data_IF_928363449677
#
_entry.id   IF_928363449677
#
_cell.length_a   1.000
_cell.length_b   1.000
_cell.length_c   1.000
_cell.angle_alpha   90.00
_cell.angle_beta   90.00
_cell.angle_gamma   90.00
#
_symmetry.space_group_name_H-M   'P 1'
#
loop_
_entity.id
_entity.type
_entity.pdbx_description
1 polymer ?
#
# COMPACT_ATOMS: atom_id res chain seq x y z
N UNK A 1 32.72 28.95 -18.61
CA UNK A 1 32.66 27.15 -18.80
C UNK A 1 33.76 27.32 -18.11
N UNK A 2 33.94 25.82 -17.68
CA UNK A 2 34.55 25.10 -16.64
C UNK A 2 34.10 25.47 -15.22
N UNK A 3 33.42 25.54 -14.88
CA UNK A 3 32.84 25.58 -12.88
C UNK A 3 31.12 25.40 -12.32
N UNK A 4 30.77 24.44 -13.34
CA UNK A 4 29.51 23.57 -13.29
C UNK A 4 29.07 22.48 -13.29
N UNK A 5 30.12 21.94 -13.74
CA UNK A 5 30.06 20.60 -14.07
C UNK A 5 30.54 19.15 -12.96
N UNK A 6 31.02 19.73 -12.05
CA UNK A 6 31.82 19.15 -10.54
C UNK A 6 30.65 18.27 -9.40
N UNK A 7 29.37 19.11 -9.92
CA UNK A 7 28.46 19.34 -8.77
C UNK A 7 27.70 17.46 -9.04
N UNK A 8 27.95 17.05 -10.13
CA UNK A 8 26.70 16.01 -10.38
C UNK A 8 26.85 14.69 -10.75
N UNK A 9 28.45 14.27 -10.39
CA UNK A 9 29.04 13.30 -10.14
C UNK A 9 29.48 12.57 -8.77
N UNK A 10 29.39 12.90 -7.39
CA UNK A 10 29.72 12.79 -6.36
C UNK A 10 28.38 12.50 -5.25
N UNK A 11 27.55 11.85 -6.11
CA UNK A 11 26.19 11.45 -5.09
C UNK A 11 25.86 9.95 -5.39
N UNK A 12 26.66 8.89 -6.27
CA UNK A 12 26.66 7.66 -6.13
C UNK A 12 27.77 7.11 -5.57
N UNK A 13 27.00 5.92 -4.15
CA UNK A 13 27.96 4.99 -3.45
C UNK A 13 28.28 6.30 -2.46
N UNK A 14 27.52 5.73 -1.28
CA UNK A 14 27.55 5.07 0.01
C UNK A 14 26.74 5.22 1.23
N UNK A 15 25.64 4.36 1.46
CA UNK A 15 25.16 3.81 2.35
C UNK A 15 24.02 3.80 2.83
N UNK A 16 23.65 2.26 1.92
CA UNK A 16 22.82 1.49 2.01
C UNK A 16 23.22 0.83 4.13
N UNK A 17 21.71 1.64 4.34
CA UNK A 17 21.21 0.88 5.93
C UNK A 17 20.67 -0.23 5.27
N UNK A 18 20.90 -1.22 6.49
CA UNK A 18 20.02 -2.47 6.45
C UNK A 18 19.04 -1.84 6.93
N UNK A 19 17.79 -2.21 5.91
CA UNK A 19 16.29 -2.27 6.21
C UNK A 19 16.11 -3.46 7.77
N UNK A 20 16.33 -2.20 8.79
CA UNK A 20 15.90 -2.96 10.08
C UNK A 20 14.31 -3.45 9.52
N UNK A 21 13.99 -4.47 9.14
CA UNK A 21 12.56 -4.95 8.81
C UNK A 21 12.11 -5.28 10.49
N UNK A 22 11.30 -4.36 10.82
CA UNK A 22 10.63 -4.63 12.46
C UNK A 22 9.63 -5.74 11.99
N UNK A 23 10.04 -7.10 12.22
CA UNK A 23 9.17 -8.16 12.46
C UNK A 23 8.89 -7.96 13.85
N UNK A 24 7.85 -7.48 14.17
CA UNK A 24 6.45 -7.63 15.51
C UNK A 24 6.44 -8.95 15.39
N UNK A 25 7.58 -9.88 15.94
CA UNK A 25 7.25 -11.19 16.33
C UNK A 25 6.69 -10.92 17.19
N UNK A 26 5.42 -11.22 18.11
CA UNK A 26 4.54 -11.39 18.72
C UNK A 26 4.98 -13.01 19.34
N UNK A 27 5.68 -12.48 20.36
CA UNK A 27 7.03 -13.37 21.09
C UNK A 27 5.53 -13.46 22.32
N UNK A 28 4.47 -14.57 22.00
CA UNK A 28 4.28 -15.56 23.07
C UNK A 28 5.05 -15.71 23.98
N UNK A 29 5.46 -14.86 25.21
CA UNK A 29 6.06 -14.98 26.20
C UNK A 29 4.96 -15.56 26.92
N UNK A 30 4.66 -17.07 26.80
CA UNK A 30 3.75 -18.01 27.51
C UNK A 30 5.05 -18.22 28.86
N UNK A 31 4.82 -17.41 29.67
CA UNK A 31 5.33 -17.31 31.04
C UNK A 31 4.64 -18.84 31.54
N UNK A 32 5.26 -19.56 31.27
CA UNK A 32 4.70 -20.83 32.27
C UNK A 32 5.17 -20.75 33.76
N UNK A 33 4.17 -20.34 34.32
CA UNK A 33 4.54 -20.29 36.21
C UNK A 33 5.07 -21.62 35.62
N UNK A 34 6.39 -21.70 36.71
CA UNK A 34 6.73 -22.66 36.83
C UNK A 34 6.23 -22.90 38.55
N UNK A 35 5.05 -23.32 38.61
CA UNK A 35 4.59 -24.04 40.02
C UNK A 35 5.63 -24.84 40.57
N UNK A 36 6.12 -23.95 41.30
CA UNK A 36 6.30 -25.15 42.55
C UNK A 36 5.58 -25.39 43.39
N UNK A 37 5.45 -26.84 43.19
CA UNK A 37 4.75 -27.73 43.75
C UNK A 37 5.19 -27.85 45.17
N UNK A 38 4.69 -27.38 45.86
CA UNK A 38 4.80 -27.29 47.44
C UNK A 38 4.56 -28.78 47.85
N UNK A 39 4.54 -29.99 47.67
CA UNK A 39 4.39 -31.06 48.36
C UNK A 39 4.92 -30.50 50.02
N UNK A 40 3.73 -29.84 50.33
CA UNK A 40 3.85 -29.44 51.77
C UNK A 40 4.39 -31.21 52.77
N UNK A 41 5.69 -31.13 52.92
CA UNK A 41 6.40 -32.40 53.91
C UNK A 41 5.78 -32.49 55.25
N UNK A 42 4.66 -34.10 54.85
CA UNK A 42 3.86 -34.35 55.87
C UNK A 42 4.88 -34.99 57.11
N UNK A 43 5.36 -33.85 57.43
CA UNK A 43 5.80 -34.88 59.00
C UNK A 43 4.20 -34.63 60.32
N UNK A 44 4.08 -35.83 60.05
CA UNK A 44 2.87 -36.70 61.38
C UNK A 44 3.68 -38.04 61.98
N UNK A 45 3.69 -37.74 62.93
CA UNK A 45 3.73 -38.35 64.91
C UNK A 45 4.50 -40.12 64.50
N UNK A 46 5.16 -40.51 65.66
CA UNK A 46 5.71 -42.11 65.46
C UNK A 46 4.31 -42.74 65.47
N UNK A 47 5.41 -44.26 64.83
CA UNK A 47 4.27 -45.37 64.39
C UNK A 47 3.96 -46.29 65.24
N UNK A 48 2.73 -45.98 65.89
CA UNK A 48 2.00 -46.60 67.20
C UNK A 48 2.35 -48.09 66.96
N UNK A 49 2.42 -48.78 65.61
CA UNK A 49 2.77 -50.00 65.21
C UNK A 49 4.04 -50.82 65.07
N UNK A 50 4.74 -50.37 66.09
CA UNK A 50 5.88 -51.45 66.66
C UNK A 50 5.35 -52.43 67.29
N UNK A 51 4.77 -53.00 66.43
CA UNK A 51 3.83 -54.40 67.06
C UNK A 51 4.74 -55.71 66.97
N UNK A 52 6.32 -56.08 67.93
CA UNK A 52 6.96 -57.15 67.85
C UNK A 52 5.60 -58.38 67.43
N UNK A 53 5.81 -59.19 66.48
CA UNK A 53 5.00 -60.29 65.78
C UNK A 53 5.13 -61.52 66.42
N UNK A 54 6.45 -61.58 67.01
CA UNK A 54 6.32 -62.99 67.78
C UNK A 54 6.54 -62.72 69.28
N UNK A 55 5.72 -63.58 70.23
CA UNK A 55 5.97 -63.93 71.22
C UNK A 55 7.07 -64.49 71.75
N UNK A 56 7.85 -63.59 72.81
CA UNK A 56 9.71 -63.83 73.50
C UNK A 56 9.19 -64.67 74.48
N UNK A 57 8.16 -65.34 75.48
CA UNK A 57 7.52 -66.34 76.29
C UNK A 57 7.84 -67.65 75.56
N UNK A 58 6.57 -67.58 74.82
CA UNK A 58 6.51 -69.04 73.87
C UNK A 58 7.56 -69.18 72.74
N UNK A 59 8.68 -68.22 72.57
CA UNK A 59 9.92 -68.52 71.65
C UNK A 59 11.25 -69.20 73.06
N UNK A 60 11.06 -68.94 73.89
CA UNK A 60 11.84 -69.30 75.14
C UNK A 60 11.56 -70.43 75.56
N UNK A 61 10.64 -70.74 75.68
CA UNK A 61 9.41 -71.90 75.86
C UNK A 61 10.21 -73.25 74.84
N UNK A 62 9.83 -72.99 73.68
CA UNK A 62 9.96 -74.14 72.56
C UNK A 62 11.14 -74.27 72.66
N UNK A 63 12.56 -73.19 72.94
CA UNK A 63 13.65 -73.53 72.83
C UNK A 63 14.02 -74.50 74.09
N UNK A 64 13.76 -73.82 75.16
CA UNK A 64 14.43 -74.97 76.32
C UNK A 64 13.54 -76.35 76.07
N UNK A 65 12.77 -76.49 75.81
CA UNK A 65 12.18 -77.67 75.25
C UNK A 65 12.82 -78.60 74.63
N UNK A 66 13.19 -77.83 72.97
CA UNK A 66 14.09 -78.24 72.51
C UNK A 66 15.56 -78.72 72.80
N UNK A 67 15.81 -78.18 74.14
CA UNK A 67 17.35 -79.13 74.65
C UNK A 67 18.35 -78.00 75.49
N UNK A 68 17.83 -76.12 74.85
CA UNK A 68 18.41 -75.29 75.19
C UNK A 68 18.39 -74.92 76.78
N UNK A 69 19.41 -74.56 77.53
CA UNK A 69 20.03 -74.09 78.71
C UNK A 69 18.98 -72.64 78.69
N UNK A 70 17.89 -72.99 79.79
CA UNK A 70 17.21 -71.34 79.76
C UNK A 70 18.21 -70.21 79.48
N UNK A 71 19.18 -69.99 79.88
CA UNK A 71 20.00 -68.75 79.60
C UNK A 71 20.16 -68.60 78.41
N UNK A 72 20.81 -69.44 78.06
CA UNK A 72 20.94 -69.85 76.41
C UNK A 72 19.89 -69.40 75.25
N UNK A 73 18.52 -69.69 75.53
CA UNK A 73 17.21 -69.78 75.17
C UNK A 73 16.97 -68.03 75.28
N UNK A 74 17.04 -67.59 76.20
CA UNK A 74 16.73 -66.29 76.76
C UNK A 74 17.74 -65.44 76.07
N UNK A 75 19.20 -65.36 75.69
CA UNK A 75 20.25 -64.89 75.09
C UNK A 75 20.07 -64.33 73.37
N UNK A 76 19.44 -65.56 72.89
CA UNK A 76 19.23 -66.18 72.03
C UNK A 76 17.68 -65.40 71.10
N UNK A 77 16.77 -65.47 71.89
CA UNK A 77 15.46 -64.24 71.98
C UNK A 77 16.21 -62.99 72.00
N UNK A 78 16.32 -62.97 72.98
CA UNK A 78 16.99 -61.58 72.98
C UNK A 78 17.59 -60.56 72.10
N UNK A 79 18.70 -61.65 71.48
CA UNK A 79 19.48 -60.98 70.25
C UNK A 79 18.54 -60.60 69.09
N UNK A 80 17.68 -61.86 69.20
CA UNK A 80 16.00 -61.30 68.13
C UNK A 80 15.79 -60.57 68.05
N UNK A 81 15.25 -60.32 69.34
CA UNK A 81 14.03 -58.95 69.60
C UNK A 81 14.88 -57.65 68.82
N UNK A 82 16.28 -57.40 69.76
CA UNK A 82 17.05 -56.28 69.06
C UNK A 82 17.22 -56.43 67.88
N UNK A 83 17.64 -57.42 67.17
CA UNK A 83 17.79 -57.23 65.70
C UNK A 83 16.13 -57.20 64.96
N UNK A 84 14.97 -58.13 65.07
CA UNK A 84 14.23 -57.36 64.65
C UNK A 84 13.24 -56.02 64.94
N UNK A 85 13.77 -55.54 66.25
CA UNK A 85 13.34 -54.29 66.31
C UNK A 85 14.39 -52.79 65.40
N UNK A 86 15.59 -53.34 65.69
CA UNK A 86 16.59 -52.47 64.55
C UNK A 86 15.80 -52.82 63.22
N UNK A 87 15.46 -54.33 62.48
CA UNK A 87 15.13 -53.72 61.37
C UNK A 87 13.53 -53.21 61.09
N UNK A 88 12.61 -53.16 61.76
CA UNK A 88 11.46 -52.81 62.11
C UNK A 88 11.84 -51.15 62.00
N UNK A 89 12.91 -50.38 62.85
CA UNK A 89 13.37 -49.06 62.32
C UNK A 89 13.40 -48.83 60.88
N UNK A 90 14.13 -49.47 60.83
CA UNK A 90 14.89 -49.38 59.05
C UNK A 90 13.42 -49.62 57.97
N UNK A 91 12.64 -50.28 58.34
CA UNK A 91 12.05 -50.99 57.04
C UNK A 91 10.98 -49.42 57.42
N UNK A 92 10.31 -49.26 58.38
CA UNK A 92 9.21 -48.29 58.27
C UNK A 92 9.75 -46.95 58.47
N UNK A 93 10.70 -46.50 58.21
CA UNK A 93 11.45 -45.25 57.61
C UNK A 93 11.90 -45.32 56.15
N UNK A 94 11.71 -46.14 55.59
CA UNK A 94 11.66 -46.07 54.24
C UNK A 94 9.81 -46.51 53.25
N UNK A 95 9.34 -47.09 54.51
CA UNK A 95 7.34 -46.81 54.14
C UNK A 95 7.13 -45.90 53.84
N UNK A 96 5.61 -45.77 53.30
CA UNK A 96 4.88 -45.11 53.22
C UNK A 96 4.17 -45.52 53.55
N UNK A 97 3.40 -44.93 55.25
CA UNK A 97 2.00 -45.31 55.79
C UNK A 97 0.71 -44.81 54.41
N UNK A 98 -0.24 -45.67 54.54
CA UNK A 98 -1.70 -45.30 54.17
C UNK A 98 -2.14 -44.35 54.39
N UNK A 99 -1.74 -43.61 55.52
CA UNK A 99 -2.18 -42.04 55.74
C UNK A 99 -1.42 -41.61 55.04
N UNK A 100 -0.23 -41.55 54.65
CA UNK A 100 1.14 -40.69 53.75
C UNK A 100 -0.01 -40.52 52.59
N UNK A 101 -0.08 -41.71 52.02
CA UNK A 101 -0.61 -42.17 50.73
C UNK A 101 -1.79 -41.05 50.36
N UNK A 102 -2.44 -41.29 51.21
CA UNK A 102 -3.87 -40.87 50.93
C UNK A 102 -3.88 -39.25 51.25
N UNK A 103 -3.16 -38.67 52.58
CA UNK A 103 -2.84 -36.95 51.99
C UNK A 103 -2.44 -36.55 50.76
N UNK A 104 -1.01 -37.28 50.06
CA UNK A 104 -0.63 -36.70 48.85
C UNK A 104 -1.81 -37.17 47.39
N UNK A 105 -2.55 -38.07 47.73
CA UNK A 105 -3.62 -38.52 46.72
C UNK A 105 -4.14 -37.18 47.16
N UNK A 106 -4.86 -36.94 48.02
CA UNK A 106 -5.77 -35.64 48.17
C UNK A 106 -5.38 -33.76 47.79
N UNK A 107 -3.78 -34.26 47.92
CA UNK A 107 -3.38 -33.02 47.53
C UNK A 107 -3.11 -33.07 45.87
N UNK A 108 -2.84 -33.95 45.01
CA UNK A 108 -2.92 -34.20 43.82
C UNK A 108 -4.23 -33.89 42.93
N UNK A 109 -5.42 -34.38 43.69
CA UNK A 109 -7.05 -34.17 43.15
C UNK A 109 -6.90 -32.90 43.75
N UNK A 110 -6.78 -32.27 44.63
CA UNK A 110 -7.24 -30.35 44.78
C UNK A 110 -6.28 -29.94 43.87
N UNK A 111 -5.36 -30.39 43.30
CA UNK A 111 -4.10 -29.78 42.13
C UNK A 111 -4.91 -29.74 41.00
N UNK A 112 -5.55 -31.11 40.93
CA UNK A 112 -6.00 -30.99 39.13
C UNK A 112 -7.24 -30.54 39.39
N UNK A 113 -7.84 -30.14 40.29
CA UNK A 113 -9.53 -29.77 40.40
C UNK A 113 -9.05 -28.44 39.81
N UNK A 114 -8.16 -27.65 40.36
CA UNK A 114 -7.26 -26.01 40.37
C UNK A 114 -6.90 -26.11 38.78
N UNK A 115 -6.64 -27.04 38.15
CA UNK A 115 -6.03 -26.92 36.74
C UNK A 115 -7.65 -26.80 36.37
N UNK A 116 -8.62 -28.02 36.31
CA UNK A 116 -9.29 -28.32 35.49
C UNK A 116 -10.40 -26.95 35.58
N UNK A 117 -10.51 -25.92 37.38
CA UNK A 117 -11.00 -24.75 37.07
C UNK A 117 -10.45 -23.68 36.19
N UNK A 118 -9.04 -23.40 35.76
CA UNK A 118 -8.65 -22.46 35.30
C UNK A 118 -8.78 -23.05 33.36
N UNK A 119 -8.91 -24.33 33.15
CA UNK A 119 -8.66 -24.52 31.94
C UNK A 119 -10.48 -24.14 31.67
N UNK A 120 -11.52 -23.95 32.05
CA UNK A 120 -13.36 -23.75 31.85
C UNK A 120 -12.97 -22.52 31.83
N UNK A 121 -12.53 -22.03 32.67
CA UNK A 121 -12.06 -19.89 32.45
C UNK A 121 -11.38 -19.72 31.15
N UNK A 122 -10.40 -20.45 30.89
CA UNK A 122 -9.83 -20.06 29.94
C UNK A 122 -11.02 -20.01 28.32
N UNK A 123 -11.35 -21.90 28.58
CA UNK A 123 -12.52 -21.61 27.45
C UNK A 123 -13.59 -20.85 27.47
N UNK A 124 -14.03 -20.78 28.72
CA UNK A 124 -15.36 -19.50 28.69
C UNK A 124 -15.00 -18.05 28.53
N UNK A 125 -14.11 -17.37 28.96
CA UNK A 125 -13.71 -16.27 29.02
C UNK A 125 -12.95 -16.33 27.70
N UNK A 126 -11.30 -16.40 27.66
CA UNK A 126 -10.37 -16.07 26.87
C UNK A 126 -11.16 -16.51 25.18
N UNK A 127 -10.99 -17.60 25.07
CA UNK A 127 -11.42 -18.04 23.71
C UNK A 127 -12.68 -17.80 23.19
N UNK A 128 -13.81 -17.16 23.70
CA UNK A 128 -14.94 -17.17 23.70
C UNK A 128 -14.44 -15.70 23.38
N UNK A 129 -14.05 -14.77 24.04
CA UNK A 129 -14.12 -13.53 23.77
C UNK A 129 -12.78 -12.69 22.51
N UNK A 130 -12.18 -13.75 22.58
CA UNK A 130 -11.59 -13.63 21.45
C UNK A 130 -11.73 -14.10 19.86
N UNK A 131 -12.97 -15.02 19.94
CA UNK A 131 -13.51 -15.76 19.04
C UNK A 131 -14.67 -14.56 18.53
N UNK A 132 -15.30 -13.78 19.82
CA UNK A 132 -15.92 -13.11 19.43
C UNK A 132 -15.08 -11.86 18.54
N UNK A 133 -14.45 -11.55 19.24
CA UNK A 133 -13.27 -9.89 18.44
C UNK A 133 -12.92 -10.57 17.27
N UNK A 134 -12.28 -11.70 16.64
CA UNK A 134 -12.63 -12.43 15.53
C UNK A 134 -13.46 -12.66 14.46
N UNK A 135 -14.52 -12.33 14.71
CA UNK A 135 -16.13 -12.49 14.32
C UNK A 135 -16.14 -10.40 14.19
N UNK A 136 -16.33 -10.06 14.72
CA UNK A 136 -15.95 -8.08 15.12
C UNK A 136 -15.40 -7.63 13.70
N UNK A 137 -13.86 -8.36 14.08
CA UNK A 137 -13.14 -7.97 12.95
C UNK A 137 -13.15 -7.82 11.73
N UNK A 138 -13.82 -9.25 10.81
CA UNK A 138 -13.91 -9.92 9.76
C UNK A 138 -15.00 -8.93 9.51
N UNK A 139 -16.57 -9.07 10.14
CA UNK A 139 -17.40 -7.96 9.67
C UNK A 139 -16.99 -6.45 9.63
N UNK A 140 -16.51 -5.56 10.41
CA UNK A 140 -15.60 -4.72 10.27
C UNK A 140 -14.82 -4.65 8.54
N UNK A 141 -14.08 -5.32 8.88
CA UNK A 141 -13.10 -5.42 7.35
C UNK A 141 -13.82 -5.94 6.05
N UNK A 142 -15.07 -6.67 5.79
CA UNK A 142 -15.91 -6.52 4.80
C UNK A 142 -16.83 -5.34 4.70
N UNK A 143 -17.33 -4.54 5.79
CA UNK A 143 -17.96 -3.65 5.38
C UNK A 143 -17.21 -2.58 4.85
N UNK A 144 -15.65 -2.42 5.40
CA UNK A 144 -14.88 -1.58 4.99
C UNK A 144 -14.43 -1.96 3.44
N UNK A 145 -13.91 -3.16 3.13
CA UNK A 145 -14.00 -3.19 1.83
C UNK A 145 -15.34 -3.10 0.65
N UNK A 146 -16.44 -2.92 1.43
CA UNK A 146 -17.76 -2.66 0.32
C UNK A 146 -17.46 -1.43 0.08
N UNK A 147 -17.32 -0.86 1.47
CA UNK A 147 -17.48 1.01 1.51
C UNK A 147 -16.77 1.38 0.33
N UNK A 148 -15.34 1.09 0.55
CA UNK A 148 -14.10 0.94 -0.61
C UNK A 148 -14.79 0.60 -2.00
N UNK A 149 -14.99 -0.32 -2.13
CA UNK A 149 -15.94 -1.13 -3.46
C UNK A 149 -16.47 0.41 -4.64
N UNK A 150 -17.71 0.33 -3.35
CA UNK A 150 -18.78 1.45 -3.50
C UNK A 150 -18.00 2.87 -3.79
N UNK A 151 -17.23 2.93 -3.30
CA UNK A 151 -16.87 4.69 -3.30
C UNK A 151 -15.47 4.77 -4.41
N UNK A 152 -15.14 3.51 -5.15
CA UNK A 152 -14.08 3.89 -6.07
C UNK A 152 -15.03 3.27 -7.05
N UNK A 153 -16.08 2.65 -7.45
CA UNK A 153 -17.18 2.73 -8.29
C UNK A 153 -17.86 3.97 -8.80
N UNK A 154 -18.00 4.92 -7.36
CA UNK A 154 -18.71 5.98 -7.63
C UNK A 154 -17.86 7.07 -8.23
N UNK A 155 -17.08 7.25 -7.77
CA UNK A 155 -15.42 7.91 -8.53
C UNK A 155 -15.21 7.86 -9.72
N UNK A 156 -15.49 6.46 -10.09
CA UNK A 156 -14.99 6.48 -11.91
C UNK A 156 -16.20 6.37 -12.74
N UNK A 157 -17.36 6.01 -11.81
CA UNK A 157 -18.66 6.75 -12.72
C UNK A 157 -18.87 8.65 -12.97
N UNK A 158 -18.95 9.10 -11.52
CA UNK A 158 -18.20 10.59 -11.87
C UNK A 158 -17.50 10.90 -12.33
N UNK A 159 -16.29 10.45 -12.53
CA UNK A 159 -14.93 10.93 -13.42
C UNK A 159 -15.31 10.45 -14.59
N UNK A 160 -15.75 9.47 -14.87
CA UNK A 160 -16.11 9.37 -16.55
C UNK A 160 -17.51 10.27 -17.30
N UNK A 161 -18.08 10.71 -16.28
CA UNK A 161 -19.13 11.67 -16.47
C UNK A 161 -18.65 13.08 -16.97
N UNK A 162 -17.48 13.51 -15.90
CA UNK A 162 -16.97 14.78 -16.01
C UNK A 162 -16.36 14.82 -17.48
N UNK A 163 -15.22 13.78 -17.44
CA UNK A 163 -14.82 13.83 -19.06
C UNK A 163 -15.18 13.71 -20.22
N UNK A 164 -16.82 13.19 -20.01
CA UNK A 164 -17.86 12.82 -20.96
C UNK A 164 -18.44 14.78 -21.38
N UNK A 165 -18.41 15.02 -20.18
CA UNK A 165 -19.64 16.03 -20.26
C UNK A 165 -18.48 17.27 -20.90
N UNK A 166 -17.01 17.58 -20.44
CA UNK A 166 -15.87 18.13 -20.90
C UNK A 166 -15.61 18.10 -21.79
N UNK A 167 -15.41 16.64 -22.66
CA UNK A 167 -15.29 16.34 -23.90
C UNK A 167 -16.30 16.86 -24.60
N UNK A 168 -17.58 16.76 -24.67
CA UNK A 168 -18.61 17.93 -24.97
C UNK A 168 -18.70 19.13 -25.32
N UNK A 169 -18.19 19.80 -24.29
CA UNK A 169 -18.30 21.10 -24.06
C UNK A 169 -16.95 21.89 -24.82
N UNK A 170 -15.51 20.76 -25.24
CA UNK A 170 -14.74 21.06 -26.19
C UNK A 170 -15.24 21.07 -27.40
N UNK A 171 -15.87 19.67 -27.79
CA UNK A 171 -16.42 19.21 -28.69
C UNK A 171 -17.33 20.76 -29.79
N UNK A 172 -17.96 20.79 -28.72
CA UNK A 172 -19.34 22.18 -28.96
C UNK A 172 -18.17 23.61 -29.57
N UNK A 173 -17.34 23.91 -28.54
CA UNK A 173 -16.46 25.15 -28.73
C UNK A 173 -16.01 24.61 -29.99
N UNK A 174 -15.13 23.65 -30.37
CA UNK A 174 -14.33 23.43 -31.36
C UNK A 174 -15.30 23.70 -32.74
N UNK A 175 -16.68 23.45 -33.03
CA UNK A 175 -17.65 22.81 -33.89
C UNK A 175 -17.93 24.78 -34.07
N UNK A 176 -18.23 25.68 -32.50
CA UNK A 176 -18.18 27.34 -33.05
C UNK A 176 -17.39 27.77 -33.40
N UNK A 177 -15.85 27.31 -33.72
CA UNK A 177 -14.85 28.19 -33.84
C UNK A 177 -15.17 27.57 -34.81
N UNK A 178 -14.92 26.38 -35.69
CA UNK A 178 -14.54 25.99 -36.98
C UNK A 178 -15.84 26.81 -38.09
N UNK A 179 -17.03 27.30 -37.09
CA UNK A 179 -18.50 28.04 -37.94
C UNK A 179 -17.52 29.59 -38.51
N UNK A 180 -16.89 30.01 -36.99
CA UNK A 180 -16.55 31.59 -37.43
C UNK A 180 -15.32 31.55 -38.22
N UNK A 181 -14.57 30.31 -38.40
CA UNK A 181 -13.58 30.40 -39.63
C UNK A 181 -14.19 29.73 -40.64
N UNK A 182 -15.15 29.29 -41.27
CA UNK A 182 -15.78 29.27 -42.01
C UNK A 182 -16.86 30.49 -42.59
N UNK A 183 -17.11 31.65 -41.45
CA UNK A 183 -17.51 32.28 -42.23
C UNK A 183 -16.46 33.60 -42.67
N UNK A 184 -15.42 33.84 -41.91
CA UNK A 184 -14.25 34.36 -41.77
C UNK A 184 -13.69 34.81 -43.10
N UNK A 185 -13.77 33.10 -43.81
CA UNK A 185 -12.85 33.07 -44.53
C UNK A 185 -14.00 33.28 -45.77
N UNK A 186 -15.50 32.64 -46.11
CA UNK A 186 -16.37 33.30 -46.66
C UNK A 186 -16.68 35.01 -47.08
N UNK A 187 -16.26 35.75 -45.99
CA UNK A 187 -16.00 37.09 -46.22
C UNK A 187 -15.18 37.72 -46.85
N UNK A 188 -14.04 37.07 -46.17
CA UNK A 188 -12.41 37.27 -47.04
C UNK A 188 -12.85 36.61 -48.92
N UNK A 189 -13.11 35.44 -49.00
CA UNK A 189 -13.52 35.53 -49.92
C UNK A 189 -14.00 36.54 -51.14
N UNK A 190 -15.18 37.34 -50.52
CA UNK A 190 -16.38 38.02 -51.08
C UNK A 190 -15.55 39.10 -51.08
N UNK A 191 -14.89 39.93 -50.19
CA UNK A 191 -14.06 41.15 -49.85
C UNK A 191 -13.08 40.93 -51.17
N UNK A 192 -12.13 39.86 -51.35
CA UNK A 192 -11.29 39.63 -52.40
C UNK A 192 -12.07 39.92 -54.08
N UNK A 193 -13.01 39.07 -53.77
CA UNK A 193 -14.02 39.04 -55.38
C UNK A 193 -14.49 40.46 -55.57
N UNK A 194 -14.86 41.41 -54.40
CA UNK A 194 -14.89 42.61 -54.41
C UNK A 194 -13.53 43.45 -55.08
N UNK A 195 -12.76 43.34 -54.67
CA UNK A 195 -11.27 43.89 -55.11
C UNK A 195 -10.65 44.27 -56.31
N UNK A 196 -10.72 42.53 -56.87
CA UNK A 196 -10.70 41.66 -57.78
C UNK A 196 -11.38 42.45 -59.11
N UNK A 197 -13.24 42.86 -58.72
CA UNK A 197 -13.93 43.54 -59.61
C UNK A 197 -13.10 44.94 -59.74
N UNK A 198 -12.83 45.80 -58.77
CA UNK A 198 -12.68 46.81 -59.09
C UNK A 198 -11.18 47.26 -59.68
N UNK A 199 -10.51 46.34 -59.14
CA UNK A 199 -8.92 46.17 -59.76
C UNK A 199 -9.68 46.71 -61.14
N UNK A 200 -10.17 45.23 -61.62
CA UNK A 200 -10.57 45.07 -63.22
C UNK A 200 -11.23 46.18 -63.69
N UNK A 201 -12.24 46.98 -63.08
CA UNK A 201 -12.82 48.15 -63.82
C UNK A 201 -11.66 49.30 -63.66
N UNK A 202 -11.14 49.60 -62.88
CA UNK A 202 -9.47 50.17 -63.08
C UNK A 202 -8.78 50.43 -63.98
N UNK A 203 -8.52 48.95 -64.13
CA UNK A 203 -7.41 48.63 -65.03
C UNK A 203 -7.94 48.93 -66.86
N UNK A 204 -9.74 48.89 -66.99
CA UNK A 204 -10.25 48.59 -68.08
C UNK A 204 -10.47 50.41 -68.39
N UNK A 205 -10.78 51.26 -67.65
CA UNK A 205 -10.59 52.57 -67.07
C UNK A 205 -9.49 53.15 -67.90
N UNK A 206 -8.28 52.48 -67.34
CA UNK A 206 -6.73 53.19 -67.77
C UNK A 206 -6.67 52.86 -69.11
N UNK A 207 -7.01 51.77 -69.43
CA UNK A 207 -6.16 51.39 -70.99
C UNK A 207 -7.53 51.90 -71.82
N UNK A 208 -8.74 52.76 -71.32
CA UNK A 208 -9.60 53.15 -72.33
C UNK A 208 -8.89 54.75 -72.41
N UNK A 209 -8.30 55.54 -70.89
CA UNK A 209 -7.92 56.66 -71.41
C UNK A 209 -6.51 56.56 -72.07
N UNK A 210 -5.88 55.59 -72.34
CA UNK A 210 -4.25 55.48 -72.72
C UNK A 210 -4.73 55.31 -74.16
N UNK A 211 -5.80 54.45 -74.93
CA UNK A 211 -5.67 54.99 -75.96
C UNK A 211 -6.55 56.02 -76.39
N UNK A 212 -7.01 56.71 -75.37
CA UNK A 212 -7.89 58.22 -75.80
C UNK A 212 -6.68 59.08 -76.18
N UNK A 213 -5.48 58.99 -74.86
CA UNK A 213 -4.47 60.11 -75.17
C UNK A 213 -3.18 59.80 -76.29
N UNK A 214 -3.83 58.07 -76.88
CA UNK A 214 -2.66 57.71 -78.49
C UNK A 214 -3.03 58.33 -79.20
N UNK A 215 -5.02 58.67 -79.58
CA UNK A 215 -5.74 58.72 -80.31
C UNK A 215 -5.15 60.07 -80.71
N UNK A 216 -5.85 61.12 -79.61
CA UNK A 216 -5.28 63.28 -79.36
C UNK A 216 -3.47 63.00 -79.53
N UNK A 217 -2.59 62.26 -79.40
CA UNK A 217 -1.47 62.54 -79.22
C UNK A 217 -1.23 62.34 -81.17
N UNK A 218 -1.53 61.32 -82.15
CA UNK A 218 -1.82 60.55 -83.16
C UNK A 218 -1.75 62.16 -84.04
N UNK A 219 -3.74 62.73 -83.63
CA UNK A 219 -4.22 63.91 -84.42
C UNK A 219 -3.60 65.03 -83.92
N UNK A 220 -2.55 64.89 -83.05
CA UNK A 220 -1.65 66.42 -83.08
C UNK A 220 -0.74 66.55 -83.73
N UNK A 221 -0.06 65.32 -83.72
CA UNK A 221 1.42 64.76 -84.55
C UNK A 221 0.64 64.96 -86.35
N UNK A 222 -0.38 64.29 -86.51
CA UNK A 222 -0.55 64.64 -88.09
C UNK A 222 -1.19 66.72 -88.37
N UNK A 223 -1.51 66.86 -87.47
CA UNK A 223 -2.11 68.65 -87.81
C UNK A 223 -0.37 69.60 -87.14
N UNK A 224 0.67 68.91 -86.42
CA UNK A 224 1.63 69.28 -86.44
C UNK A 224 2.49 69.66 -87.91
N UNK A 225 2.39 68.17 -88.60
CA UNK A 225 3.06 67.82 -89.91
C UNK A 225 2.42 68.67 -90.98
N UNK A 226 1.19 69.11 -90.44
CA UNK A 226 0.50 69.80 -91.56
C UNK A 226 0.42 71.05 -91.88
N UNK A 227 0.38 71.55 -90.53
CA UNK A 227 0.71 72.93 -90.19
C UNK A 227 2.56 73.38 -90.91
N UNK A 228 3.48 72.53 -90.83
CA UNK A 228 4.53 72.67 -91.03
C UNK A 228 4.66 72.47 -92.77
N UNK A 229 3.80 71.46 -93.36
CA UNK A 229 4.02 71.47 -94.46
C UNK A 229 2.99 72.96 -95.38
N UNK A 230 1.99 73.51 -94.83
CA UNK A 230 1.81 75.22 -94.38
C UNK A 230 2.49 76.08 -94.48
N UNK A 231 3.30 76.14 -93.63
CA UNK A 231 4.31 76.97 -93.41
C UNK A 231 5.24 76.96 -94.47
N UNK A 232 5.89 76.24 -94.80
CA UNK A 232 7.02 75.63 -96.16
C UNK A 232 6.53 76.28 -97.58
N UNK A 233 5.09 75.72 -97.76
CA UNK A 233 4.54 76.54 -99.20
C UNK A 233 3.92 77.58 -98.53
N UNK A 234 3.75 78.14 -97.78
CA UNK A 234 3.81 79.92 -97.63
C UNK A 234 5.10 80.84 -97.84
N UNK A 235 6.11 79.96 -97.12
CA UNK A 235 7.02 80.59 -97.28
C UNK A 235 7.97 80.37 -98.81
N UNK A 236 7.67 79.51 -99.06
CA UNK A 236 7.67 78.97 -100.82
C UNK A 236 7.22 80.11 -101.54
N UNK A 237 5.93 80.22 -101.57
CA UNK A 237 4.90 81.27 -102.10
C UNK A 237 5.51 82.61 -102.24
N UNK A 238 5.69 83.22 -100.82
CA UNK A 238 6.31 84.28 -100.99
C UNK A 238 7.22 84.39 -101.10
N UNK A 239 8.45 83.73 -101.15
CA UNK A 239 10.04 83.66 -101.67
C UNK A 239 9.64 83.95 -103.42
N UNK A 240 8.70 82.78 -104.13
CA UNK A 240 8.64 82.73 -105.24
C UNK A 240 7.69 84.64 -105.73
N UNK A 241 6.91 84.48 -105.14
CA UNK A 241 6.48 86.27 -105.26
C UNK A 241 7.30 87.59 -105.00
N UNK A 242 8.46 87.16 -104.54
CA UNK A 242 9.55 88.37 -104.21
C UNK A 242 10.59 87.88 -105.47
N UNK A 243 10.86 86.93 -105.77
CA UNK A 243 11.63 86.55 -107.10
C UNK A 243 11.05 87.18 -107.73
N UNK A 244 9.85 87.00 -108.05
CA UNK A 244 8.62 87.59 -109.27
C UNK A 244 9.05 89.38 -109.43
N UNK A 245 8.80 89.86 -108.11
CA UNK A 245 8.50 91.36 -108.36
C UNK A 245 10.24 91.68 -108.28
N UNK A 246 10.99 91.49 -108.20
CA UNK A 246 12.73 91.51 -108.65
C UNK A 246 12.92 91.21 -110.31
N UNK A 247 12.58 90.57 -111.20
CA UNK A 247 12.63 90.40 -112.28
C UNK A 247 11.50 91.89 -112.95
#
# INVERSE_FOLDING_TARGET
GMAVRQQVQKKKFSHTKPHTENKNFISFHVTAPTMTFNLRKVELTPLEQRKLTFDSHAMVTELESSGFEKRQAELIVSALVTLTTANIDIVYKDMVTKAHQEIAVQQLVAHLDAIRKDMVILEKSEFANLRSENTKMKRELEQLRNRVQEESQKVRVETKLDINLESSRISDMFAEQEKKLMEATTDFHHKKADLEHDNMEINKKMDLQVASLKTVLESLKLETIRYLAATVFSCLAIALGVYRLWR
#
